data_IF_270706084819
#
_entry.id   IF_270706084819
#
_cell.length_a   1.000
_cell.length_b   1.000
_cell.length_c   1.000
_cell.angle_alpha   90.00
_cell.angle_beta   90.00
_cell.angle_gamma   90.00
#
_symmetry.space_group_name_H-M   'P 1'
#
loop_
_entity.id
_entity.type
_entity.pdbx_description
1 polymer ?
#
# COMPACT_ATOMS: atom_id res chain seq x y z
N UNK A 1 19.35 57.85 11.66
CA UNK A 1 17.77 57.48 11.19
C UNK A 1 18.11 55.79 10.00
N UNK A 2 18.50 54.87 11.44
CA UNK A 2 18.47 53.59 11.01
C UNK A 2 17.27 52.59 10.14
N UNK A 3 17.10 52.99 8.84
CA UNK A 3 16.20 51.43 8.46
C UNK A 3 16.07 50.66 8.05
N UNK A 4 15.80 49.50 8.59
CA UNK A 4 16.04 48.39 8.09
C UNK A 4 15.68 47.89 7.23
N UNK A 5 16.32 46.52 6.14
CA UNK A 5 15.57 45.72 5.29
C UNK A 5 16.65 43.58 5.25
N UNK A 6 16.09 43.25 6.34
CA UNK A 6 16.34 41.81 5.73
C UNK A 6 16.92 41.29 4.36
N UNK A 7 17.68 39.88 4.54
CA UNK A 7 17.78 39.43 2.88
C UNK A 7 16.78 38.64 2.86
N UNK A 8 16.10 39.26 1.46
CA UNK A 8 14.69 38.60 0.81
C UNK A 8 14.70 37.11 0.56
N UNK A 9 14.24 36.37 -0.13
CA UNK A 9 14.03 34.64 -0.32
C UNK A 9 13.41 34.21 0.71
N UNK A 10 12.09 34.11 0.99
CA UNK A 10 10.59 33.70 0.24
C UNK A 10 10.91 33.22 -1.22
N UNK A 11 10.97 31.98 -1.51
CA UNK A 11 10.85 30.83 -2.27
C UNK A 11 10.33 30.13 -1.43
N UNK A 12 9.10 29.80 -1.68
CA UNK A 12 8.29 29.00 -1.28
C UNK A 12 7.86 28.42 -1.97
N UNK A 13 8.55 27.10 -2.45
CA UNK A 13 8.20 26.26 -3.31
C UNK A 13 7.31 25.42 -2.96
N UNK A 14 6.57 25.93 -3.58
CA UNK A 14 5.35 24.36 -2.97
C UNK A 14 5.54 23.02 -3.65
N UNK A 15 5.72 22.05 -1.66
CA UNK A 15 6.18 20.75 -2.35
C UNK A 15 5.97 20.27 -3.70
N UNK A 16 6.76 20.20 -4.70
CA UNK A 16 6.23 19.41 -6.11
C UNK A 16 5.70 18.23 -5.94
N UNK A 17 4.64 17.89 -6.12
CA UNK A 17 3.85 16.25 -5.58
C UNK A 17 4.88 15.12 -5.70
N UNK A 18 6.34 15.54 -6.83
CA UNK A 18 7.11 15.02 -6.92
C UNK A 18 8.62 14.97 -6.03
N UNK A 19 8.50 15.77 -5.03
CA UNK A 19 9.98 15.73 -3.81
C UNK A 19 10.04 15.00 -3.13
N UNK A 20 10.57 14.08 -3.01
CA UNK A 20 10.67 12.96 -1.93
C UNK A 20 11.77 12.59 -1.18
N UNK A 21 11.50 12.61 0.31
CA UNK A 21 12.79 13.03 0.98
C UNK A 21 12.77 11.59 2.02
N UNK A 22 14.24 11.37 2.33
CA UNK A 22 14.68 10.20 2.49
C UNK A 22 14.02 9.59 3.47
N UNK A 23 13.56 8.29 3.41
CA UNK A 23 12.94 7.40 4.39
C UNK A 23 11.30 7.52 3.73
N UNK A 24 10.92 8.23 2.90
CA UNK A 24 9.68 8.26 2.16
C UNK A 24 9.45 6.72 2.05
N UNK A 25 8.34 6.48 2.02
CA UNK A 25 7.30 5.02 1.69
C UNK A 25 6.89 5.30 0.13
N UNK A 26 7.40 4.69 -0.62
CA UNK A 26 6.80 5.23 -1.83
C UNK A 26 6.75 3.64 -2.65
N UNK A 27 5.36 3.91 -3.69
CA UNK A 27 4.64 3.08 -4.39
C UNK A 27 4.96 2.98 -5.97
N UNK A 28 5.34 1.87 -6.90
CA UNK A 28 5.89 2.32 -8.34
C UNK A 28 4.56 2.56 -8.71
N UNK A 29 3.64 3.11 -9.64
CA UNK A 29 2.58 3.80 -10.01
C UNK A 29 2.15 2.59 -11.35
N UNK A 30 3.29 2.17 -12.22
CA UNK A 30 3.26 0.93 -12.97
C UNK A 30 2.65 -0.29 -12.60
N UNK A 31 3.79 -0.55 -11.42
CA UNK A 31 3.44 -1.45 -10.85
C UNK A 31 1.39 -2.36 -10.51
N UNK A 32 1.08 -3.53 -11.42
CA UNK A 32 0.02 -3.63 -10.66
C UNK A 32 -0.64 -4.32 -9.52
N UNK A 33 0.64 -4.49 -8.75
CA UNK A 33 0.51 -5.02 -7.25
C UNK A 33 1.90 -4.43 -6.89
N UNK A 34 2.11 -3.52 -6.55
CA UNK A 34 3.14 -2.89 -6.15
C UNK A 34 3.88 -3.05 -4.68
N UNK A 35 4.85 -3.05 -4.32
CA UNK A 35 5.50 -3.57 -3.40
C UNK A 35 5.87 -2.21 -2.55
N UNK A 36 6.10 -2.07 -1.43
CA UNK A 36 6.23 -0.85 -0.44
C UNK A 36 8.02 -0.86 -0.60
N UNK A 37 8.38 0.12 -1.02
CA UNK A 37 9.74 0.84 -1.37
C UNK A 37 9.78 2.16 -0.14
N UNK A 38 11.31 2.15 0.38
CA UNK A 38 11.73 2.64 0.97
C UNK A 38 12.78 3.97 0.26
N UNK A 39 12.63 5.20 0.08
CA UNK A 39 13.51 6.43 -0.28
C UNK A 39 14.86 6.00 0.26
N UNK A 40 15.74 5.49 -0.08
CA UNK A 40 17.19 5.24 0.29
C UNK A 40 18.14 6.46 0.05
N UNK A 41 18.13 7.07 -1.13
CA UNK A 41 19.07 7.62 -1.72
C UNK A 41 18.33 8.95 -2.84
N UNK A 42 18.69 10.20 -2.70
CA UNK A 42 18.56 11.15 -3.86
C UNK A 42 19.35 11.60 -4.21
N UNK A 43 20.20 10.99 -5.51
CA UNK A 43 20.88 11.88 -5.73
C UNK A 43 20.97 13.24 -6.66
N UNK A 44 21.59 13.91 -6.48
CA UNK A 44 21.07 15.08 -7.54
C UNK A 44 22.14 14.93 -8.89
N UNK A 45 21.08 13.82 -9.96
CA UNK A 45 21.85 13.34 -10.84
C UNK A 45 20.22 12.91 -11.44
N UNK A 46 20.42 14.00 -13.02
CA UNK A 46 19.04 13.54 -13.83
C UNK A 46 18.82 11.69 -14.08
N UNK A 47 17.73 11.62 -14.81
CA UNK A 47 17.14 10.43 -15.08
C UNK A 47 18.13 10.03 -16.41
N UNK A 48 18.54 10.75 -17.39
CA UNK A 48 18.81 10.63 -18.54
C UNK A 48 20.76 10.45 -18.69
N UNK A 49 21.03 10.85 -17.14
CA UNK A 49 22.54 10.90 -17.03
C UNK A 49 22.49 9.77 -16.09
N UNK A 50 21.76 9.01 -15.24
CA UNK A 50 21.58 7.88 -14.48
C UNK A 50 22.11 6.26 -14.99
N UNK A 51 22.55 5.49 -15.02
CA UNK A 51 23.19 4.18 -15.67
C UNK A 51 22.64 3.59 -15.18
N UNK A 52 21.46 2.29 -15.86
CA UNK A 52 21.14 1.15 -15.43
C UNK A 52 21.17 -0.03 -16.18
N UNK A 53 22.55 -0.30 -16.12
CA UNK A 53 23.44 -1.59 -17.12
C UNK A 53 23.67 -0.81 -18.30
N UNK A 54 23.37 -1.04 -19.49
CA UNK A 54 23.62 -0.66 -20.62
C UNK A 54 22.48 0.77 -21.53
N UNK A 55 20.97 1.00 -20.56
CA UNK A 55 20.27 2.07 -20.71
C UNK A 55 20.26 2.61 -19.22
N UNK A 56 19.64 3.57 -19.75
CA UNK A 56 19.60 4.52 -18.67
C UNK A 56 18.03 4.81 -18.27
N UNK A 57 18.03 5.23 -16.92
CA UNK A 57 16.26 5.44 -16.29
C UNK A 57 15.36 5.81 -17.21
N UNK A 58 15.72 7.09 -17.67
CA UNK A 58 15.36 8.18 -19.21
C UNK A 58 14.76 7.21 -20.11
N UNK A 59 15.52 5.86 -20.31
CA UNK A 59 15.14 5.20 -21.52
C UNK A 59 14.04 3.80 -21.51
N UNK A 60 14.50 3.82 -19.87
CA UNK A 60 13.29 2.73 -19.24
C UNK A 60 11.93 3.38 -18.95
N UNK A 61 12.13 4.57 -18.89
CA UNK A 61 11.16 5.63 -18.17
C UNK A 61 10.68 6.57 -19.46
N UNK A 62 10.71 6.54 -20.64
CA UNK A 62 10.12 7.18 -21.70
C UNK A 62 9.01 8.76 -21.84
N UNK A 63 8.13 8.13 -20.77
CA UNK A 63 6.60 8.71 -20.77
C UNK A 63 7.06 9.61 -19.58
N UNK A 64 8.01 9.82 -18.73
CA UNK A 64 8.59 10.82 -17.75
C UNK A 64 9.54 11.37 -17.77
N UNK A 65 9.69 12.41 -16.92
CA UNK A 65 10.68 13.87 -17.57
C UNK A 65 11.88 13.33 -17.11
N UNK A 66 12.83 13.43 -18.41
CA UNK A 66 14.67 12.59 -18.28
C UNK A 66 15.29 13.34 -17.87
N UNK A 67 14.96 14.62 -17.39
CA UNK A 67 15.82 16.24 -16.74
C UNK A 67 15.46 15.63 -15.29
N UNK A 68 14.71 15.00 -14.76
CA UNK A 68 13.79 14.66 -13.39
C UNK A 68 15.29 14.14 -12.84
N UNK A 69 15.53 14.88 -11.48
CA UNK A 69 16.39 13.98 -10.42
C UNK A 69 15.89 12.71 -10.20
N UNK A 70 16.72 11.65 -10.04
CA UNK A 70 16.48 10.31 -9.49
C UNK A 70 16.02 9.75 -8.30
N UNK A 71 15.45 9.44 -7.69
CA UNK A 71 14.68 8.90 -6.90
C UNK A 71 15.72 6.92 -6.46
N UNK A 72 16.46 6.79 -5.77
CA UNK A 72 16.50 5.84 -5.61
C UNK A 72 16.16 5.01 -3.93
N UNK A 73 15.70 3.78 -4.23
CA UNK A 73 14.81 2.97 -3.59
C UNK A 73 15.09 2.04 -3.50
N UNK A 74 14.85 1.12 -1.82
CA UNK A 74 14.66 -0.32 -1.63
C UNK A 74 13.74 -0.77 -1.36
N UNK A 75 13.03 -2.00 -1.73
CA UNK A 75 11.78 -2.75 -0.82
C UNK A 75 12.32 -2.63 0.27
N UNK A 76 11.14 -2.42 1.26
CA UNK A 76 11.13 -2.90 2.32
C UNK A 76 11.32 -3.85 3.18
N UNK A 77 10.92 -5.20 2.52
CA UNK A 77 11.06 -6.61 2.63
C UNK A 77 12.77 -6.73 2.96
N UNK A 78 13.79 -6.25 1.72
CA UNK A 78 14.90 -6.38 1.82
C UNK A 78 15.60 -5.80 2.53
N UNK A 79 15.30 -4.37 2.74
CA UNK A 79 15.78 -3.20 3.30
C UNK A 79 15.63 -3.26 4.93
N UNK A 80 14.76 -3.94 5.61
CA UNK A 80 14.38 -4.21 6.81
C UNK A 80 14.99 -5.72 7.34
N UNK A 81 15.19 -6.29 6.47
CA UNK A 81 16.27 -7.77 6.65
C UNK A 81 17.87 -7.18 6.64
N UNK A 82 17.60 -6.00 5.96
CA UNK A 82 19.19 -5.72 5.93
C UNK A 82 20.00 -4.53 6.48
N UNK A 83 19.07 -3.81 7.18
CA UNK A 83 19.14 -2.38 7.05
C UNK A 83 17.82 -2.20 8.10
N UNK A 84 17.60 -3.27 9.23
CA UNK A 84 16.37 -2.65 10.29
C UNK A 84 16.16 -1.50 11.35
N UNK A 85 17.71 -0.79 11.33
CA UNK A 85 17.91 0.64 11.69
C UNK A 85 17.81 1.69 11.04
N UNK A 86 17.32 1.19 9.17
CA UNK A 86 17.54 2.51 8.88
C UNK A 86 15.96 2.89 8.89
N UNK A 87 15.65 4.56 9.19
CA UNK A 87 14.36 4.89 9.78
C UNK A 87 14.29 6.35 8.47
N UNK A 88 14.78 7.51 7.55
CA UNK A 88 15.20 7.89 7.14
C UNK A 88 16.31 9.03 7.81
N UNK A 89 17.48 9.76 7.00
CA UNK A 89 17.80 10.55 7.48
C UNK A 89 19.29 11.12 7.28
N UNK A 90 20.08 10.22 6.63
CA UNK A 90 21.14 9.72 5.87
C UNK A 90 20.92 9.09 4.48
N UNK A 91 21.68 9.73 3.64
CA UNK A 91 21.49 8.72 2.45
C UNK A 91 22.28 7.20 2.53
N UNK A 92 22.20 5.82 1.99
CA UNK A 92 22.66 4.84 2.04
C UNK A 92 23.41 5.05 0.77
N UNK A 93 24.86 5.18 0.73
CA UNK A 93 26.00 5.06 -0.66
C UNK A 93 25.52 3.64 -1.09
N UNK A 94 25.12 3.51 -2.16
CA UNK A 94 24.90 2.35 -2.92
C UNK A 94 25.82 1.50 -3.06
N UNK A 95 27.03 1.72 -3.02
CA UNK A 95 28.48 0.74 -2.51
C UNK A 95 28.20 0.28 -1.27
N UNK A 96 27.82 0.29 -0.22
CA UNK A 96 27.90 0.07 0.77
C UNK A 96 26.23 -0.86 1.12
N UNK A 97 25.34 -0.97 0.89
CA UNK A 97 23.99 -1.52 0.36
C UNK A 97 24.51 -2.84 -0.13
N UNK A 98 23.83 -4.16 0.87
CA UNK A 98 24.33 -5.42 -0.02
C UNK A 98 22.64 -5.71 -0.06
N UNK A 99 21.74 -4.84 -0.42
CA UNK A 99 20.30 -5.04 -1.28
C UNK A 99 20.10 -4.82 -2.70
N UNK A 100 19.23 -5.14 -3.50
CA UNK A 100 18.73 -4.83 -4.55
C UNK A 100 18.05 -3.60 -4.42
N UNK A 101 18.42 -2.27 -5.02
CA UNK A 101 18.17 -0.77 -5.06
C UNK A 101 17.99 -0.40 -6.65
N UNK A 102 16.32 -0.04 -6.66
CA UNK A 102 15.86 0.75 -7.52
C UNK A 102 16.02 2.12 -8.08
N UNK A 103 16.35 2.51 -9.28
CA UNK A 103 16.35 4.38 -9.71
C UNK A 103 14.89 4.31 -10.28
N UNK A 104 14.19 5.55 -10.24
CA UNK A 104 12.97 6.18 -11.05
C UNK A 104 12.99 7.38 -10.94
N UNK A 105 12.29 8.11 -12.53
CA UNK A 105 12.17 9.12 -11.87
C UNK A 105 11.08 9.20 -10.58
N UNK A 106 10.61 10.84 -10.57
CA UNK A 106 10.04 11.03 -9.23
C UNK A 106 8.33 10.94 -9.49
N UNK A 107 7.94 11.07 -11.17
CA UNK A 107 6.67 11.38 -11.23
C UNK A 107 6.34 9.98 -11.64
N UNK A 108 6.77 9.22 -12.01
CA UNK A 108 6.33 7.24 -11.78
C UNK A 108 5.70 7.02 -10.11
N UNK A 109 6.53 7.10 -9.12
CA UNK A 109 6.38 7.11 -7.81
C UNK A 109 5.71 7.60 -7.01
N UNK A 110 4.59 7.05 -6.19
CA UNK A 110 3.17 7.48 -5.41
C UNK A 110 3.98 7.56 -3.91
N UNK A 111 4.00 8.38 -3.40
CA UNK A 111 4.41 8.75 -1.93
C UNK A 111 2.98 8.44 -1.00
N UNK A 112 3.50 7.97 -0.34
CA UNK A 112 2.31 6.71 0.59
C UNK A 112 2.55 7.90 1.78
N UNK A 113 3.53 8.47 2.57
CA UNK A 113 2.92 8.89 3.71
C UNK A 113 2.53 10.52 3.57
N UNK A 114 2.99 11.23 2.28
CA UNK A 114 2.35 12.54 1.73
C UNK A 114 1.01 12.47 0.89
N UNK A 115 -0.09 11.31 1.61
CA UNK A 115 -1.67 11.37 1.42
C UNK A 115 -1.78 11.12 2.58
N UNK A 116 -1.31 12.67 3.54
CA UNK A 116 -2.19 12.62 4.41
C UNK A 116 -2.35 14.40 4.18
N UNK A 117 -4.05 14.66 4.05
CA UNK A 117 -4.29 15.82 3.49
C UNK A 117 -4.57 16.40 2.45
N UNK A 118 -5.16 15.65 1.51
CA UNK A 118 -6.40 16.09 0.76
C UNK A 118 -7.49 15.60 1.15
N UNK A 119 -9.08 15.83 1.11
CA UNK A 119 -9.99 14.99 1.72
C UNK A 119 -10.88 14.72 0.46
N UNK A 120 -10.37 13.61 0.22
CA UNK A 120 -11.24 12.70 -0.69
C UNK A 120 -10.34 11.06 -0.43
N UNK A 121 -11.38 10.07 0.34
CA UNK A 121 -11.20 9.03 0.42
C UNK A 121 -9.73 8.08 0.89
N UNK A 122 -9.56 8.46 2.33
CA UNK A 122 -8.98 7.60 2.74
C UNK A 122 -9.64 5.79 2.57
N UNK A 123 -8.64 5.05 2.21
CA UNK A 123 -9.13 4.19 2.38
C UNK A 123 -8.69 4.42 3.79
N UNK A 124 -9.99 3.81 4.86
CA UNK A 124 -10.49 3.89 6.32
C UNK A 124 -9.52 2.81 6.78
N UNK A 125 -8.18 3.37 7.38
CA UNK A 125 -7.10 1.89 7.85
C UNK A 125 -7.53 0.92 6.94
N UNK A 126 -7.36 -0.15 7.34
CA UNK A 126 -7.64 -1.08 7.56
C UNK A 126 -8.91 -1.54 8.64
N UNK A 127 -9.61 -0.55 8.46
CA UNK A 127 -11.19 -0.90 8.82
C UNK A 127 -11.06 -2.25 8.23
N UNK A 128 -11.22 -3.42 9.35
CA UNK A 128 -11.20 -4.98 8.34
C UNK A 128 -12.61 -4.91 7.80
N UNK A 129 -12.44 -5.47 6.91
CA UNK A 129 -14.22 -5.51 6.52
C UNK A 129 -15.71 -5.95 7.34
N UNK A 130 -14.70 -6.36 8.28
CA UNK A 130 -16.03 -6.97 9.19
C UNK A 130 -15.69 -6.06 10.21
N UNK A 131 -15.09 -4.67 9.89
CA UNK A 131 -15.29 -3.38 11.09
C UNK A 131 -16.60 -3.01 11.41
N UNK A 132 -17.61 -3.23 12.71
CA UNK A 132 -18.79 -3.06 12.80
C UNK A 132 -20.16 -4.44 12.51
N UNK A 133 -18.93 -5.04 12.44
CA UNK A 133 -19.65 -6.37 12.40
C UNK A 133 -18.92 -7.68 12.73
N UNK A 134 -19.32 -7.13 14.05
CA UNK A 134 -18.85 -8.31 15.25
C UNK A 134 -19.27 -9.60 15.35
N UNK A 135 -20.56 -10.09 14.36
CA UNK A 135 -21.24 -11.34 14.58
C UNK A 135 -20.47 -11.98 13.31
N UNK A 136 -20.44 -11.16 12.03
CA UNK A 136 -19.42 -11.89 10.97
C UNK A 136 -18.15 -12.79 11.82
N UNK A 137 -17.43 -11.71 12.07
CA UNK A 137 -16.43 -11.63 12.55
C UNK A 137 -16.17 -13.23 13.47
N UNK A 138 -17.23 -12.88 14.20
CA UNK A 138 -17.21 -14.58 15.16
C UNK A 138 -17.59 -15.67 14.28
N UNK A 139 -18.18 -15.70 13.82
CA UNK A 139 -19.07 -16.50 12.06
C UNK A 139 -17.81 -17.13 11.62
N UNK A 140 -16.76 -16.29 11.06
CA UNK A 140 -15.72 -16.11 10.33
C UNK A 140 -14.26 -16.99 11.19
N UNK A 141 -14.52 -16.87 12.71
CA UNK A 141 -13.33 -17.48 13.31
C UNK A 141 -13.82 -18.89 13.53
N UNK A 142 -15.17 -19.15 13.91
CA UNK A 142 -15.90 -20.45 14.00
C UNK A 142 -15.65 -21.07 12.40
N UNK A 143 -16.26 -20.85 11.64
CA UNK A 143 -15.83 -21.79 10.44
C UNK A 143 -14.22 -22.15 9.75
N UNK A 144 -13.33 -20.99 10.32
CA UNK A 144 -11.65 -21.14 10.20
C UNK A 144 -11.37 -22.07 10.80
N UNK A 145 -12.34 -22.52 12.35
CA UNK A 145 -11.86 -23.99 12.93
C UNK A 145 -12.08 -25.18 12.47
N UNK A 146 -12.81 -25.32 11.24
CA UNK A 146 -13.22 -26.26 10.39
C UNK A 146 -12.93 -26.20 8.56
N UNK A 147 -12.55 -24.90 7.96
CA UNK A 147 -12.21 -25.22 6.73
C UNK A 147 -11.26 -23.47 5.93
N UNK A 148 -10.86 -23.32 5.29
CA UNK A 148 -10.18 -22.44 5.24
C UNK A 148 -10.97 -21.29 4.79
N UNK A 149 -10.91 -20.10 5.23
CA UNK A 149 -12.05 -18.84 5.04
C UNK A 149 -11.56 -17.52 4.82
N UNK A 150 -11.88 -16.85 3.72
CA UNK A 150 -11.30 -15.98 3.19
C UNK A 150 -12.41 -14.73 2.93
N UNK A 151 -12.21 -13.45 3.46
CA UNK A 151 -13.31 -12.24 3.58
C UNK A 151 -13.47 -11.43 2.17
N UNK A 152 -14.08 -11.01 1.98
CA UNK A 152 -14.43 -10.34 0.91
C UNK A 152 -15.81 -9.20 0.83
N UNK A 153 -15.28 -7.94 0.57
CA UNK A 153 -16.44 -7.13 0.24
C UNK A 153 -17.53 -7.04 -0.81
N UNK A 154 -18.60 -7.36 -1.08
CA UNK A 154 -19.17 -7.36 -2.04
C UNK A 154 -20.72 -6.14 -2.11
N UNK A 155 -21.05 -5.24 -2.87
CA UNK A 155 -21.89 -4.08 -2.79
C UNK A 155 -21.71 -3.46 -1.22
N UNK A 156 -20.53 -3.45 -0.76
CA UNK A 156 -20.20 -2.75 0.34
C UNK A 156 -20.60 -3.40 2.02
N UNK A 157 -21.12 -4.93 1.47
CA UNK A 157 -21.33 -6.11 2.97
C UNK A 157 -20.13 -7.06 2.63
N UNK A 158 -20.18 -7.58 3.81
CA UNK A 158 -18.78 -8.57 3.93
C UNK A 158 -19.74 -9.86 3.64
N UNK A 159 -18.37 -10.53 3.16
CA UNK A 159 -18.80 -11.99 2.23
C UNK A 159 -18.25 -12.81 3.30
N UNK A 160 -18.37 -13.77 3.33
CA UNK A 160 -17.60 -15.06 3.84
C UNK A 160 -17.17 -15.88 3.07
N UNK A 161 -15.97 -15.86 2.22
CA UNK A 161 -16.35 -17.02 1.21
C UNK A 161 -15.40 -17.93 1.96
N UNK A 162 -15.92 -19.63 1.79
CA UNK A 162 -15.08 -20.43 2.29
C UNK A 162 -15.14 -21.87 1.32
N UNK A 163 -14.11 -22.75 1.39
CA UNK A 163 -13.91 -23.89 0.65
C UNK A 163 -14.22 -24.84 1.42
N UNK A 164 -15.10 -25.79 0.88
CA UNK A 164 -16.04 -26.89 1.40
C UNK A 164 -15.88 -28.31 0.23
N UNK A 165 -15.44 -28.88 0.98
CA UNK A 165 -15.42 -30.12 -0.17
C UNK A 165 -14.87 -30.16 -2.01
N UNK A 166 -14.06 -28.95 -1.95
CA UNK A 166 -13.85 -28.50 -3.36
C UNK A 166 -14.92 -27.78 -3.99
N UNK A 167 -15.64 -27.17 -3.32
CA UNK A 167 -16.34 -26.09 -3.52
C UNK A 167 -16.45 -24.87 -3.05
N UNK A 168 -16.68 -23.27 -3.10
CA UNK A 168 -16.80 -22.63 -2.57
C UNK A 168 -18.50 -21.77 -2.18
N UNK A 169 -18.03 -22.07 -0.93
CA UNK A 169 -19.50 -21.12 -0.36
C UNK A 169 -19.41 -19.91 -0.44
N UNK A 170 -20.22 -19.14 -0.17
CA UNK A 170 -19.99 -17.46 0.28
C UNK A 170 -21.34 -17.59 1.17
N UNK A 171 -21.33 -17.06 2.45
CA UNK A 171 -22.06 -16.30 3.37
C UNK A 171 -22.38 -14.94 3.13
N UNK A 172 -23.02 -14.04 3.46
CA UNK A 172 -23.23 -12.87 3.55
C UNK A 172 -23.77 -12.39 4.57
N UNK A 173 -23.15 -11.33 5.20
CA UNK A 173 -23.73 -10.75 6.36
C UNK A 173 -25.39 -10.80 7.21
N UNK A 174 -26.12 -11.04 6.25
CA UNK A 174 -27.54 -11.03 6.18
C UNK A 174 -27.76 -12.62 6.79
N UNK A 175 -26.64 -13.51 6.75
CA UNK A 175 -27.00 -14.77 6.83
C UNK A 175 -26.87 -15.68 5.84
N UNK A 176 -27.76 -14.63 4.33
CA UNK A 176 -27.85 -15.49 3.33
C UNK A 176 -26.33 -16.28 2.45
N UNK A 177 -26.61 -17.97 2.32
CA UNK A 177 -25.89 -18.61 1.88
C UNK A 177 -25.86 -19.21 0.70
N UNK A 178 -24.57 -19.59 -0.01
CA UNK A 178 -25.01 -19.80 -1.50
C UNK A 178 -25.14 -21.23 -1.93
N UNK A 179 -25.85 -21.02 -2.93
CA UNK A 179 -26.35 -23.08 -2.93
C UNK A 179 -25.33 -24.05 -3.02
N UNK A 180 -26.25 -24.97 -1.95
CA UNK A 180 -24.78 -26.66 -2.61
C UNK A 180 -25.48 -27.51 -1.63
N UNK A 181 -25.00 -28.64 -1.70
CA UNK A 181 -25.07 -29.82 -0.56
C UNK A 181 -24.69 -29.23 0.81
N UNK A 182 -24.15 -28.24 1.24
CA UNK A 182 -23.53 -28.23 2.59
C UNK A 182 -24.04 -26.45 3.02
N UNK A 183 -25.08 -26.03 2.07
CA UNK A 183 -25.68 -24.57 2.11
C UNK A 183 -26.43 -24.90 3.20
N UNK A 184 -27.49 -26.08 3.47
CA UNK A 184 -28.25 -26.25 5.02
C UNK A 184 -27.99 -25.64 6.29
N UNK A 185 -26.11 -26.49 6.08
CA UNK A 185 -25.50 -26.97 7.88
C UNK A 185 -24.55 -25.37 7.61
N UNK A 186 -24.46 -24.88 6.65
CA UNK A 186 -23.80 -23.50 6.85
C UNK A 186 -24.55 -22.46 7.12
N UNK A 187 -25.40 -22.62 6.69
CA UNK A 187 -26.70 -21.29 6.71
C UNK A 187 -27.20 -21.64 8.51
N UNK A 188 -27.19 -22.67 8.94
CA UNK A 188 -27.46 -23.50 10.30
C UNK A 188 -26.43 -22.44 11.30
N UNK A 189 -24.81 -22.47 11.11
CA UNK A 189 -24.37 -21.81 11.65
C UNK A 189 -24.31 -20.69 11.54
N UNK A 190 -24.41 -20.06 10.56
CA UNK A 190 -24.40 -18.24 9.86
C UNK A 190 -26.05 -17.91 10.85
N UNK A 191 -26.96 -18.49 10.85
CA UNK A 191 -27.83 -18.00 11.55
C UNK A 191 -27.60 -18.04 13.22
N UNK A 192 -26.83 -19.16 13.73
CA UNK A 192 -26.45 -18.66 15.18
C UNK A 192 -25.33 -17.70 15.53
N UNK A 193 -24.91 -17.41 14.73
CA UNK A 193 -24.14 -15.80 15.14
C UNK A 193 -24.51 -14.62 14.60
N UNK A 194 -25.17 -14.76 13.21
CA UNK A 194 -25.65 -13.70 12.28
C UNK A 194 -27.58 -13.20 12.39
N UNK A 195 -28.59 -14.36 13.04
CA UNK A 195 -29.29 -14.60 13.48
C UNK A 195 -29.81 -13.76 14.67
N UNK A 196 -30.04 -12.67 14.41
CA UNK A 196 -30.18 -11.65 15.90
C UNK A 196 -31.97 -12.02 15.43
N UNK A 197 -32.09 -12.77 15.87
CA UNK A 197 -34.19 -12.13 16.25
C UNK A 197 -34.56 -11.39 16.30
N UNK A 198 -34.88 -10.55 15.31
CA UNK A 198 -35.98 -9.23 15.74
C UNK A 198 -37.50 -9.78 16.81
N UNK A 199 -37.37 -9.59 17.60
CA UNK A 199 -38.54 -9.70 18.87
C UNK A 199 -38.90 -8.02 18.50
#
# INVERSE_FOLDING_TARGET
MSSQAQPGSDGGRLPDADSFDLGDTVLDREDDDPNTATVINCPPVSCDAWDVGEETVADHNPEYDAEADVIVVAFDDDLGEAKPEYTGGEPIPLAEIDVPTYAFPPGRLANVDASGDDGGDAPEAATSPLEGFDDVRDLKERLEETSDVDVRSDDGEPILALTKAGREYRIRADGTVSDGPFQSKLADVAADFLGGEGE
#
